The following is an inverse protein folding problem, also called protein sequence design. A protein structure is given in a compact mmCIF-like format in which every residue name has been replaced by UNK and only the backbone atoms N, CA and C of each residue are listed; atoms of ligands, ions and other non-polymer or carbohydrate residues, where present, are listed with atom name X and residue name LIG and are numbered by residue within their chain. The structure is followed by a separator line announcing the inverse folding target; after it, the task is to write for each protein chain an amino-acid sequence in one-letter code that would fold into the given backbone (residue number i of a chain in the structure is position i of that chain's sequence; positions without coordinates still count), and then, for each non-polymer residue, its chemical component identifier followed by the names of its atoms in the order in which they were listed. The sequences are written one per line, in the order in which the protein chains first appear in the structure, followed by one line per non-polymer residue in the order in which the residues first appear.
data_IF_773036838230
#
_entry.id   IF_773036838230
#
_cell.length_a   1.000
_cell.length_b   1.000
_cell.length_c   1.000
_cell.angle_alpha   90.00
_cell.angle_beta   90.00
_cell.angle_gamma   90.00
#
_symmetry.space_group_name_H-M   'P 1'
#
loop_
_entity.id
_entity.type
_entity.pdbx_description
1 polymer ?
#
# COMPACT_ATOMS: atom_id res chain seq x y z
N UNK A 1 -17.20 -9.82 -7.48
CA UNK A 1 -18.58 -9.35 -6.83
C UNK A 1 -18.77 -10.69 -6.39
N UNK A 2 -18.95 -11.90 -7.10
CA UNK A 2 -19.36 -12.87 -6.27
C UNK A 2 -18.76 -13.46 -5.23
N UNK A 3 -17.92 -13.10 -5.02
CA UNK A 3 -17.28 -14.19 -3.92
C UNK A 3 -17.15 -13.73 -2.28
N UNK A 4 -18.25 -12.33 -2.37
CA UNK A 4 -18.63 -11.60 -0.93
C UNK A 4 -20.11 -12.55 -0.96
N UNK A 5 -21.18 -12.51 -2.32
CA UNK A 5 -22.64 -13.09 -2.33
C UNK A 5 -22.49 -14.59 -2.08
N UNK A 6 -21.48 -15.09 -2.64
CA UNK A 6 -21.73 -16.72 -1.89
C UNK A 6 -20.88 -16.75 -0.56
N UNK A 7 -19.79 -16.00 0.21
CA UNK A 7 -19.63 -16.05 1.50
C UNK A 7 -21.08 -15.91 2.38
N UNK A 8 -21.68 -14.71 1.95
CA UNK A 8 -23.07 -14.42 2.71
C UNK A 8 -24.36 -15.46 2.76
N UNK A 9 -24.48 -16.10 1.73
CA UNK A 9 -25.41 -17.05 1.41
C UNK A 9 -24.96 -18.59 1.66
N UNK A 10 -23.66 -18.31 2.27
CA UNK A 10 -23.36 -20.10 3.13
C UNK A 10 -22.73 -19.38 4.54
N UNK A 11 -22.57 -18.60 4.94
CA UNK A 11 -21.93 -18.38 6.38
C UNK A 11 -23.27 -17.57 7.25
N UNK A 12 -23.51 -17.53 8.28
CA UNK A 12 -24.36 -16.40 9.24
C UNK A 12 -23.88 -14.94 9.52
N UNK A 13 -24.47 -14.66 9.77
CA UNK A 13 -23.80 -12.70 9.58
C UNK A 13 -22.29 -12.26 9.77
N UNK A 14 -22.70 -12.54 11.33
CA UNK A 14 -21.23 -11.72 12.31
C UNK A 14 -20.18 -12.88 11.45
N UNK A 15 -19.80 -13.44 10.54
CA UNK A 15 -18.92 -14.53 9.71
C UNK A 15 -18.53 -13.59 8.35
N UNK A 16 -19.54 -12.93 7.76
CA UNK A 16 -19.69 -12.42 6.79
C UNK A 16 -19.54 -10.98 6.94
N UNK A 17 -19.83 -10.27 8.23
CA UNK A 17 -19.07 -9.06 8.25
C UNK A 17 -17.51 -9.15 8.50
N UNK A 18 -17.49 -9.92 9.29
CA UNK A 18 -15.82 -10.49 9.38
C UNK A 18 -14.84 -10.25 8.60
N UNK A 19 -15.60 -11.18 7.33
CA UNK A 19 -15.02 -10.97 6.21
C UNK A 19 -14.95 -9.53 5.32
N UNK A 20 -15.62 -8.83 5.29
CA UNK A 20 -16.01 -8.07 4.98
C UNK A 20 -15.15 -6.81 5.30
N UNK A 21 -15.12 -6.85 6.66
CA UNK A 21 -14.03 -6.08 7.14
C UNK A 21 -12.46 -6.40 7.07
N UNK A 22 -12.20 -7.80 6.99
CA UNK A 22 -10.68 -8.27 7.00
C UNK A 22 -10.65 -8.20 5.25
N UNK A 23 -10.84 -7.93 4.60
CA UNK A 23 -10.77 -7.87 2.95
C UNK A 23 -10.38 -6.00 2.68
N UNK A 24 -11.55 -5.52 3.75
CA UNK A 24 -11.59 -4.15 3.39
C UNK A 24 -9.93 -3.22 4.36
N UNK A 25 -9.80 -3.81 5.29
CA UNK A 25 -8.38 -3.74 5.99
C UNK A 25 -7.06 -3.89 5.17
N UNK A 26 -6.97 -5.45 4.25
CA UNK A 26 -6.21 -5.75 3.72
C UNK A 26 -6.19 -5.03 2.42
N UNK A 27 -6.98 -4.42 1.90
CA UNK A 27 -7.25 -3.52 0.60
C UNK A 27 -6.47 -2.31 1.53
N UNK A 28 -6.88 -1.51 2.22
CA UNK A 28 -7.07 -0.41 3.26
C UNK A 28 -5.21 -0.10 3.97
N UNK A 29 -4.74 -1.45 3.88
CA UNK A 29 -3.29 -1.61 4.79
C UNK A 29 -2.26 -1.11 3.69
N UNK A 30 -2.94 -1.41 2.25
CA UNK A 30 -1.28 -1.73 0.99
C UNK A 30 -1.95 0.19 0.38
N UNK A 31 -3.25 0.43 0.76
CA UNK A 31 -2.90 1.82 0.30
C UNK A 31 -2.50 3.07 1.39
N UNK A 32 -2.40 2.40 2.36
CA UNK A 32 -1.12 3.38 3.48
C UNK A 32 -0.46 3.56 3.43
N UNK A 33 0.52 2.11 3.23
CA UNK A 33 2.31 1.96 2.73
C UNK A 33 2.36 2.53 1.85
N UNK A 34 1.52 2.95 0.36
CA UNK A 34 2.00 3.05 -0.74
C UNK A 34 1.52 4.59 -0.38
N UNK A 35 0.56 5.14 0.18
CA UNK A 35 0.76 6.80 0.39
C UNK A 35 1.82 7.55 1.43
N UNK A 36 2.27 6.21 2.17
CA UNK A 36 3.10 7.01 3.38
C UNK A 36 4.51 7.01 2.40
N UNK A 37 5.03 5.80 1.32
CA UNK A 37 6.06 6.04 0.52
C UNK A 37 6.09 7.22 -0.48
N UNK A 38 5.13 7.77 -0.75
CA UNK A 38 4.48 8.59 -1.96
C UNK A 38 4.78 9.76 -1.40
N UNK A 39 4.42 10.11 -0.02
CA UNK A 39 4.65 11.59 0.40
C UNK A 39 5.75 11.66 1.24
N UNK A 40 6.40 10.38 1.37
CA UNK A 40 7.99 10.90 1.97
C UNK A 40 9.18 10.95 0.93
N UNK A 41 8.96 10.59 -0.21
CA UNK A 41 9.60 10.60 -1.40
C UNK A 41 9.20 11.83 -2.27
N UNK A 42 7.54 11.68 -2.42
CA UNK A 42 7.33 12.77 -3.42
C UNK A 42 7.39 14.35 -2.87
N UNK A 43 6.72 14.88 -1.51
CA UNK A 43 6.90 15.94 -0.65
C UNK A 43 8.05 15.91 0.64
N UNK A 44 8.70 14.75 0.96
CA UNK A 44 9.73 15.22 2.08
C UNK A 44 9.14 15.11 3.67
N UNK A 45 7.66 15.21 3.46
CA UNK A 45 6.49 15.32 4.14
C UNK A 45 5.74 14.06 4.79
N UNK A 46 5.22 13.80 5.78
CA UNK A 46 4.71 12.68 6.46
C UNK A 46 3.68 13.46 7.46
N UNK A 47 2.85 13.90 6.76
CA UNK A 47 1.10 13.99 7.56
C UNK A 47 1.74 15.59 8.03
N UNK A 48 2.08 16.17 6.84
CA UNK A 48 2.50 17.64 6.92
C UNK A 48 3.69 18.23 8.05
N UNK A 49 4.04 16.86 8.34
CA UNK A 49 5.56 16.96 9.22
C UNK A 49 6.75 17.27 8.69
N UNK A 50 7.46 17.86 8.30
CA UNK A 50 9.00 17.63 7.44
C UNK A 50 9.80 16.47 8.36
N UNK A 51 10.02 15.06 7.33
CA UNK A 51 11.02 14.36 8.23
C UNK A 51 12.38 14.29 7.37
N UNK A 52 12.08 14.96 6.47
CA UNK A 52 13.63 15.23 5.43
C UNK A 52 14.20 16.38 6.24
N UNK A 53 15.30 16.68 6.92
CA UNK A 53 16.13 17.92 7.60
C UNK A 53 16.42 18.34 6.70
N UNK A 54 16.46 20.04 6.96
CA UNK A 54 16.64 21.41 6.05
C UNK A 54 18.04 21.18 5.75
N UNK A 55 19.11 20.29 6.48
CA UNK A 55 20.76 20.20 5.75
C UNK A 55 20.81 19.45 4.36
N UNK A 56 19.62 18.35 4.41
CA UNK A 56 19.82 17.14 3.51
C UNK A 56 19.14 18.45 1.96
N UNK A 57 18.22 19.12 2.05
CA UNK A 57 18.25 20.15 1.11
C UNK A 57 19.44 21.04 0.80
N UNK A 58 20.42 21.32 1.85
CA UNK A 58 21.29 22.28 1.52
C UNK A 58 22.60 21.63 0.94
N UNK A 59 22.17 20.28 1.10
CA UNK A 59 22.94 19.46 0.64
C UNK A 59 22.89 19.30 -1.01
N UNK A 60 21.59 19.73 -1.34
CA UNK A 60 21.08 19.79 -3.15
C UNK A 60 19.99 18.42 -3.15
N UNK A 61 19.22 17.76 -2.32
CA UNK A 61 18.76 17.24 -2.17
C UNK A 61 17.45 17.98 -3.00
N UNK A 62 16.64 17.59 -3.79
CA UNK A 62 14.66 18.20 -4.15
C UNK A 62 14.22 17.30 -4.06
N UNK A 63 12.81 17.47 -3.74
CA UNK A 63 11.54 16.66 -3.36
C UNK A 63 11.50 16.20 -5.13
N UNK A 64 11.33 14.87 -5.14
CA UNK A 64 10.79 13.92 -6.03
C UNK A 64 9.20 14.14 -6.62
N UNK A 65 9.42 15.32 -7.40
CA UNK A 65 7.81 15.43 -7.78
C UNK A 65 6.89 14.63 -8.74
N UNK A 66 7.52 13.17 -9.61
CA UNK A 66 7.72 12.45 -10.07
C UNK A 66 7.18 11.67 -9.37
N UNK A 67 7.44 11.32 -8.20
CA UNK A 67 6.27 10.54 -6.95
C UNK A 67 4.86 10.55 -6.89
N UNK A 68 4.67 11.60 -7.26
CA UNK A 68 3.35 12.37 -7.16
C UNK A 68 2.31 12.01 -8.22
N UNK A 69 3.32 11.14 -9.08
CA UNK A 69 1.91 11.46 -10.29
C UNK A 69 1.44 9.74 -10.52
N UNK A 70 0.51 9.62 -11.45
CA UNK A 70 -0.53 8.06 -11.12
C UNK A 70 0.16 7.26 -11.20
N UNK A 71 1.17 7.30 -12.12
CA UNK A 71 1.95 5.95 -12.68
C UNK A 71 3.32 5.37 -11.54
N UNK A 72 3.65 6.34 -10.97
CA UNK A 72 4.60 5.87 -9.98
C UNK A 72 3.74 4.88 -9.12
N UNK A 73 2.40 5.34 -8.39
CA UNK A 73 1.82 4.51 -7.48
C UNK A 73 1.68 2.87 -8.13
N UNK A 74 1.80 2.40 -9.38
CA UNK A 74 1.49 1.24 -9.68
C UNK A 74 3.11 0.67 -9.46
N UNK A 75 4.30 1.65 -9.84
CA UNK A 75 5.68 1.04 -9.51
C UNK A 75 5.70 0.20 -7.79
N UNK A 76 5.44 1.49 -7.03
CA UNK A 76 5.75 1.53 -5.79
C UNK A 76 4.94 0.07 -5.15
N UNK A 77 3.39 -0.27 -5.03
CA UNK A 77 3.06 -1.03 -5.52
C UNK A 77 3.55 -2.66 -6.66
N UNK A 78 3.83 -2.39 -7.19
CA UNK A 78 4.48 -3.99 -7.87
C UNK A 78 5.83 -4.16 -7.19
N UNK A 79 6.59 -2.75 -6.72
CA UNK A 79 8.01 -3.42 -5.59
C UNK A 79 7.22 -3.78 -3.99
N UNK A 80 6.01 -3.35 -3.77
CA UNK A 80 5.34 -3.74 -2.47
C UNK A 80 5.04 -5.69 -2.78
N UNK A 81 4.42 -5.59 -3.78
CA UNK A 81 3.95 -7.13 -3.69
C UNK A 81 5.59 -7.98 -4.01
N UNK A 82 6.42 -7.37 -4.67
CA UNK A 82 7.38 -8.18 -5.36
C UNK A 82 8.20 -8.81 -3.54
N UNK A 83 8.32 -7.54 -2.59
CA UNK A 83 8.95 -7.74 -1.68
C UNK A 83 7.95 -8.82 -0.84
N UNK A 84 6.68 -8.52 -0.74
CA UNK A 84 5.79 -9.52 0.42
C UNK A 84 6.02 -11.24 -0.50
N UNK A 85 6.03 -11.11 -1.71
CA UNK A 85 6.40 -12.20 -2.26
C UNK A 85 7.94 -13.32 -2.41
N UNK A 86 8.74 -12.46 -2.35
CA UNK A 86 10.03 -12.48 -1.55
C UNK A 86 9.83 -13.20 -0.71
N UNK A 87 9.65 -12.51 0.29
CA UNK A 87 8.97 -13.09 1.73
C UNK A 87 8.61 -14.34 1.79
N UNK A 88 7.17 -14.04 1.66
CA UNK A 88 6.28 -15.16 1.37
C UNK A 88 6.01 -16.39 0.47
N UNK A 89 7.16 -17.26 -0.01
CA UNK A 89 6.92 -17.99 -0.97
C UNK A 89 6.11 -19.24 -1.18
N UNK A 90 4.94 -19.11 -0.31
CA UNK A 90 3.79 -20.19 -0.33
C UNK A 90 3.06 -19.23 -1.32
N UNK A 91 3.30 -17.88 -1.63
CA UNK A 91 2.43 -16.89 -3.01
C UNK A 91 2.93 -17.71 -4.48
N UNK A 92 4.08 -18.33 -4.60
CA UNK A 92 4.60 -18.59 -5.76
C UNK A 92 3.63 -19.94 -6.00
N UNK A 93 3.33 -19.90 -7.27
CA UNK A 93 2.57 -21.25 -7.88
C UNK A 93 3.70 -21.61 -8.30
N UNK A 94 4.35 -23.27 -8.10
CA UNK A 94 4.76 -23.91 -8.41
C UNK A 94 4.44 -24.91 -9.69
N UNK A 95 4.85 -24.35 -10.70
CA UNK A 95 4.36 -24.85 -12.26
C UNK A 95 4.30 -26.67 -12.15
#
# INVERSE_FOLDING_TARGET
MGRFEAFALGNGVWKSFLDGVGNAAGYGWILIVVAFIRELFGSGELWGVPVIPQFIYDLGYQDNGLMLLSPMALIVVGVYIWIQRYYNRKLIESD
#
